data_IF_630258927293
#
_entry.id   IF_630258927293
#
_cell.length_a   1.000
_cell.length_b   1.000
_cell.length_c   1.000
_cell.angle_alpha   90.00
_cell.angle_beta   90.00
_cell.angle_gamma   90.00
#
_symmetry.space_group_name_H-M   'P 1'
#
loop_
_entity.id
_entity.type
_entity.pdbx_description
1 polymer ?
#
# COMPACT_ATOMS: atom_id res chain seq x y z
N UNK A 1 -9.70 -1.57 -16.84
CA UNK A 1 -9.31 -2.17 -18.09
C UNK A 1 -8.08 -0.70 -18.65
N UNK A 2 -8.02 0.64 -18.40
CA UNK A 2 -7.42 1.32 -18.52
C UNK A 2 -6.60 1.29 -17.50
N UNK A 3 -6.69 1.30 -16.61
CA UNK A 3 -5.23 1.51 -15.15
C UNK A 3 -4.23 0.31 -15.81
N UNK A 4 -4.65 -1.02 -16.15
CA UNK A 4 -3.80 -2.07 -16.74
C UNK A 4 -3.47 -1.69 -18.14
N UNK A 5 -4.08 -1.06 -18.98
CA UNK A 5 -3.28 -0.50 -20.41
C UNK A 5 -2.20 0.06 -20.23
N UNK A 6 -2.37 1.07 -19.04
CA UNK A 6 -1.29 1.99 -18.49
C UNK A 6 0.09 1.11 -17.66
N UNK A 7 -0.25 0.79 -17.08
CA UNK A 7 0.93 -0.21 -15.83
C UNK A 7 1.30 -0.95 -17.31
N UNK A 8 0.48 -1.85 -18.33
CA UNK A 8 1.35 -2.70 -19.15
C UNK A 8 2.55 -1.61 -20.07
N UNK A 9 1.80 -0.49 -20.51
CA UNK A 9 2.55 0.56 -21.30
C UNK A 9 3.98 0.79 -19.84
N UNK A 10 3.27 1.53 -19.49
CA UNK A 10 4.93 1.47 -17.81
C UNK A 10 6.07 0.96 -17.92
N UNK A 11 5.48 -0.57 -18.11
CA UNK A 11 6.34 -1.99 -17.46
C UNK A 11 6.99 -2.13 -18.88
N UNK A 12 6.68 -1.65 -20.27
CA UNK A 12 7.32 -2.36 -21.21
C UNK A 12 8.21 -1.50 -21.70
N UNK A 13 7.73 0.31 -21.32
CA UNK A 13 8.80 1.29 -21.71
C UNK A 13 9.34 1.81 -21.20
N UNK A 14 9.71 1.21 -19.72
CA UNK A 14 10.36 1.87 -18.55
C UNK A 14 11.87 1.02 -18.95
N UNK A 15 12.71 2.17 -18.65
CA UNK A 15 14.48 1.49 -18.92
C UNK A 15 14.99 2.14 -18.02
N UNK A 16 16.22 2.15 -17.36
CA UNK A 16 16.97 1.93 -15.82
C UNK A 16 17.48 3.12 -15.67
N UNK A 17 16.73 4.20 -16.64
CA UNK A 17 16.94 5.59 -16.98
C UNK A 17 15.94 6.33 -16.34
N UNK A 18 14.81 5.44 -16.47
CA UNK A 18 13.11 6.00 -15.84
C UNK A 18 12.95 6.33 -14.35
N UNK A 19 12.44 7.72 -14.34
CA UNK A 19 11.82 7.55 -13.10
C UNK A 19 10.40 7.11 -13.25
N UNK A 20 9.34 6.30 -12.42
CA UNK A 20 8.47 5.30 -12.73
C UNK A 20 7.37 6.27 -11.16
N UNK A 21 6.39 6.30 -11.20
CA UNK A 21 5.67 6.50 -10.09
C UNK A 21 4.06 6.03 -10.48
N UNK A 22 3.81 4.70 -9.53
CA UNK A 22 2.83 3.89 -9.61
C UNK A 22 2.02 4.29 -8.69
N UNK A 23 0.45 5.14 -8.65
CA UNK A 23 -0.22 5.38 -7.50
C UNK A 23 -1.47 4.65 -7.63
N UNK A 24 -1.50 3.60 -6.13
CA UNK A 24 -2.88 2.74 -5.81
C UNK A 24 -3.34 2.12 -6.77
N UNK A 25 -2.45 1.00 -7.96
CA UNK A 25 -2.11 0.28 -9.03
C UNK A 25 -3.20 -1.15 -7.55
N UNK A 26 -4.26 -1.60 -8.92
CA UNK A 26 -4.97 -3.25 -8.30
C UNK A 26 -6.61 -2.04 -7.84
N UNK A 27 -6.70 -0.98 -7.97
CA UNK A 27 -7.78 -0.65 -7.01
C UNK A 27 -9.09 -1.02 -7.70
N UNK A 28 -9.47 -1.60 -9.00
CA UNK A 28 -10.50 -1.98 -9.62
C UNK A 28 -10.84 -3.41 -9.81
N UNK A 29 -10.51 -4.33 -8.69
CA UNK A 29 -10.67 -5.92 -8.43
C UNK A 29 -10.55 -5.85 -7.39
N UNK A 30 -10.99 -7.59 -6.87
CA UNK A 30 -10.78 -7.83 -5.72
C UNK A 30 -9.37 -7.48 -4.47
N UNK A 31 -9.61 -7.45 -3.04
CA UNK A 31 -8.41 -6.78 -2.81
C UNK A 31 -7.14 -8.04 -2.94
N UNK A 32 -7.25 -8.98 -2.99
CA UNK A 32 -6.20 -10.06 -3.16
C UNK A 32 -5.49 -10.42 -4.82
N UNK A 33 -6.69 -9.83 -5.58
CA UNK A 33 -5.95 -9.93 -7.06
C UNK A 33 -5.46 -8.56 -7.40
N UNK A 34 -6.09 -7.91 -6.84
CA UNK A 34 -5.23 -6.15 -6.88
C UNK A 34 -3.93 -5.93 -6.30
N UNK A 35 -4.12 -6.80 -4.86
CA UNK A 35 -2.54 -6.94 -4.29
C UNK A 35 -1.39 -7.66 -5.09
N UNK A 36 -1.89 -9.31 -5.77
CA UNK A 36 -0.94 -9.74 -6.49
C UNK A 36 -0.41 -8.54 -8.01
N UNK A 37 -1.18 -8.23 -8.48
CA UNK A 37 -1.19 -7.11 -9.64
C UNK A 37 0.09 -6.20 -9.08
N UNK A 38 -0.44 -5.44 -8.42
CA UNK A 38 0.19 -4.42 -7.96
C UNK A 38 1.72 -4.84 -7.16
N UNK A 39 2.06 -6.29 -6.63
CA UNK A 39 3.09 -6.53 -6.43
C UNK A 39 3.64 -7.16 -7.50
N UNK A 40 3.04 -7.54 -8.37
CA UNK A 40 3.97 -8.13 -9.58
C UNK A 40 4.75 -7.22 -10.44
N UNK A 41 3.50 -5.55 -10.35
CA UNK A 41 4.13 -4.39 -10.95
C UNK A 41 5.25 -4.13 -10.87
N UNK A 42 5.89 -4.16 -8.92
CA UNK A 42 6.53 -3.36 -8.04
C UNK A 42 7.57 -4.51 -8.47
N UNK A 43 7.63 -5.88 -8.42
CA UNK A 43 8.80 -6.51 -8.79
C UNK A 43 9.13 -6.78 -10.15
N UNK A 44 8.26 -6.16 -10.95
CA UNK A 44 8.91 -6.05 -12.79
C UNK A 44 9.86 -4.70 -12.49
N UNK A 45 9.54 -3.88 -12.16
CA UNK A 45 10.00 -2.44 -12.25
C UNK A 45 11.41 -2.44 -11.20
N UNK A 46 11.68 -3.07 -10.12
CA UNK A 46 12.66 -4.01 -9.42
C UNK A 46 13.86 -4.36 -10.33
N UNK A 47 13.24 -5.77 -10.58
CA UNK A 47 13.92 -6.47 -10.97
C UNK A 47 14.54 -7.12 -12.58
N UNK A 48 13.46 -6.55 -13.48
CA UNK A 48 13.64 -5.88 -14.83
C UNK A 48 13.96 -4.87 -15.54
N UNK A 49 13.31 -3.65 -15.32
CA UNK A 49 13.39 -2.49 -16.10
C UNK A 49 14.52 -1.72 -14.98
N UNK A 50 14.70 -2.26 -13.61
CA UNK A 50 15.72 -1.57 -12.39
C UNK A 50 15.90 -0.28 -12.19
N UNK A 51 14.68 0.47 -12.79
CA UNK A 51 14.42 2.07 -12.58
C UNK A 51 13.99 2.77 -11.61
N UNK A 52 13.79 3.78 -11.51
CA UNK A 52 14.05 4.41 -9.83
C UNK A 52 12.55 4.77 -9.94
N UNK A 53 11.44 4.24 -8.65
CA UNK A 53 9.94 4.09 -8.89
C UNK A 53 10.23 4.26 -7.58
N UNK A 54 8.75 5.22 -7.26
CA UNK A 54 7.78 5.53 -6.25
C UNK A 54 6.59 4.92 -6.37
N UNK A 55 6.21 4.20 -5.57
CA UNK A 55 4.76 2.94 -5.99
C UNK A 55 4.01 3.41 -4.61
N UNK A 56 2.87 4.20 -4.26
CA UNK A 56 2.00 4.83 -3.74
C UNK A 56 1.13 3.48 -3.49
N UNK A 57 0.45 2.79 -2.28
CA UNK A 57 -0.10 1.83 -2.08
C UNK A 57 -1.13 1.83 -1.10
N UNK A 58 -2.62 1.03 -0.77
CA UNK A 58 -3.22 0.94 0.39
C UNK A 58 -3.23 -0.42 0.62
N UNK A 59 -2.11 -1.58 -0.34
CA UNK A 59 -2.36 -2.70 0.30
C UNK A 59 -1.52 -3.14 1.12
N UNK A 60 -1.46 -3.51 2.35
CA UNK A 60 -0.45 -4.10 3.27
C UNK A 60 0.52 -4.88 2.85
N UNK A 61 -0.83 -5.88 2.06
CA UNK A 61 0.44 -7.12 1.16
C UNK A 61 1.08 -7.12 0.77
N UNK A 62 1.36 -6.36 -0.38
CA UNK A 62 2.77 -5.57 -0.81
C UNK A 62 3.88 -5.15 -0.36
N UNK A 63 3.61 -5.06 0.54
CA UNK A 63 4.99 -4.46 1.53
C UNK A 63 5.35 -5.88 2.07
N UNK A 64 4.34 -6.53 2.32
CA UNK A 64 4.28 -7.75 3.29
C UNK A 64 5.29 -9.01 2.26
N UNK A 65 4.79 -8.92 1.09
CA UNK A 65 5.32 -9.63 -0.03
C UNK A 65 6.46 -9.37 -0.39
N UNK A 66 6.85 -8.17 -0.49
CA UNK A 66 8.28 -7.72 -0.49
C UNK A 66 9.46 -7.89 0.16
N UNK A 67 8.96 -7.66 1.38
CA UNK A 67 9.27 -8.43 2.83
C UNK A 67 9.68 -9.55 2.72
N UNK A 68 8.84 -10.80 2.39
CA UNK A 68 8.97 -12.52 2.61
C UNK A 68 9.65 -12.81 1.11
N UNK A 69 9.89 -11.66 0.00
CA UNK A 69 10.33 -12.23 -1.16
C UNK A 69 11.86 -11.25 -1.30
N UNK A 70 12.41 -11.16 0.04
CA UNK A 70 13.64 -10.06 0.22
C UNK A 70 13.99 -9.00 -0.64
N UNK A 71 13.04 -8.54 -1.16
CA UNK A 71 13.09 -7.05 -2.08
C UNK A 71 13.69 -5.92 -0.71
N UNK A 72 13.41 -6.08 0.26
CA UNK A 72 13.26 -5.45 2.01
C UNK A 72 14.61 -5.62 2.33
N UNK A 73 15.36 -4.75 2.87
CA UNK A 73 16.37 -5.05 3.50
C UNK A 73 17.52 -4.12 3.12
N UNK A 74 18.48 -4.29 4.38
CA UNK A 74 20.38 -3.83 3.59
C UNK A 74 21.08 -4.85 3.04
N UNK A 75 21.33 -4.48 1.55
CA UNK A 75 22.12 -5.45 0.38
C UNK A 75 23.77 -5.40 1.08
N UNK A 76 23.47 -5.78 1.95
CA UNK A 76 25.01 -6.89 2.93
C UNK A 76 24.90 -8.27 2.75
N UNK A 77 25.21 -8.67 1.75
CA UNK A 77 25.79 -10.14 1.48
C UNK A 77 24.80 -11.45 0.54
N UNK A 78 23.70 -10.69 -0.25
CA UNK A 78 23.19 -11.38 -1.16
C UNK A 78 23.38 -10.90 -2.19
N UNK A 79 24.00 -11.17 -3.37
CA UNK A 79 24.46 -11.44 -4.91
C UNK A 79 23.09 -11.41 -5.13
N UNK A 80 22.55 -10.27 -5.77
CA UNK A 80 21.39 -10.38 -6.26
C UNK A 80 20.24 -9.05 -6.46
N UNK A 81 18.94 -8.71 -7.01
CA UNK A 81 18.54 -7.53 -6.81
C UNK A 81 17.53 -7.52 -4.86
N UNK A 82 18.27 -7.89 -4.27
CA UNK A 82 17.96 -8.36 -3.24
C UNK A 82 18.21 -6.57 -2.12
N UNK A 83 17.18 -6.29 -1.13
CA UNK A 83 17.58 -5.09 -0.72
C UNK A 83 17.59 -3.61 -1.27
N UNK A 84 16.72 -3.57 -2.56
CA UNK A 84 16.30 -2.49 -3.12
C UNK A 84 15.37 -1.93 -2.93
N UNK A 85 14.19 -2.41 -2.42
CA UNK A 85 13.07 -1.82 -1.55
C UNK A 85 13.22 -1.24 -0.30
N UNK A 86 12.84 -0.04 0.10
CA UNK A 86 12.35 0.79 0.92
C UNK A 86 11.19 1.04 1.18
N UNK A 87 10.48 0.91 2.28
CA UNK A 87 8.85 1.22 2.94
C UNK A 87 9.49 2.69 4.14
N UNK A 88 8.26 3.48 3.19
CA UNK A 88 7.87 4.55 3.94
C UNK A 88 6.10 4.86 4.04
N UNK A 89 5.98 5.34 5.30
CA UNK A 89 4.79 5.71 5.71
C UNK A 89 4.37 7.14 6.42
N UNK A 90 3.05 7.93 5.77
CA UNK A 90 2.55 8.66 6.81
C UNK A 90 2.31 8.53 7.93
N UNK A 91 2.33 9.43 9.32
CA UNK A 91 1.57 9.26 10.06
C UNK A 91 0.43 9.77 10.38
N UNK A 92 -0.03 9.64 11.66
CA UNK A 92 -1.88 10.34 12.08
C UNK A 92 -1.33 10.77 13.46
N UNK A 93 -1.40 11.95 13.78
CA UNK A 93 -1.56 12.32 15.56
C UNK A 93 -2.90 12.36 15.57
N UNK A 94 -2.76 12.18 16.89
CA UNK A 94 -4.18 12.42 17.98
C UNK A 94 -3.87 12.81 19.18
N UNK A 95 -4.70 13.81 19.18
CA UNK A 95 -5.13 14.57 20.24
C UNK A 95 -6.27 13.77 21.33
N UNK A 96 -5.82 14.44 22.43
CA UNK A 96 -6.57 13.97 23.79
C UNK A 96 -8.14 14.21 24.05
N UNK A 97 -8.76 14.63 22.43
CA UNK A 97 -10.24 15.39 22.39
C UNK A 97 -10.56 14.40 21.46
N UNK A 98 -10.01 13.80 20.86
CA UNK A 98 -10.16 12.48 19.81
C UNK A 98 -9.98 13.28 18.41
N UNK A 99 -9.63 14.34 18.23
CA UNK A 99 -9.13 15.12 17.18
C UNK A 99 -7.94 14.15 16.54
N UNK A 100 -7.63 14.86 15.39
CA UNK A 100 -6.56 14.19 14.37
C UNK A 100 -6.11 14.65 13.66
N UNK A 101 -4.47 14.50 13.54
CA UNK A 101 -3.79 15.61 12.18
C UNK A 101 -3.19 14.56 11.12
N UNK A 102 -3.55 14.95 10.23
CA UNK A 102 -2.67 14.33 9.18
C UNK A 102 -0.87 14.66 9.11
N UNK A 103 0.04 13.80 9.38
CA UNK A 103 1.84 14.17 9.51
C UNK A 103 2.09 14.02 8.13
N UNK A 104 2.12 15.24 7.49
CA UNK A 104 2.74 15.66 5.76
C UNK A 104 4.44 15.12 6.30
N UNK A 105 4.72 14.45 7.07
CA UNK A 105 6.23 13.66 7.10
C UNK A 105 6.39 12.50 7.19
N UNK A 106 7.21 11.87 5.53
CA UNK A 106 7.66 10.44 6.03
C UNK A 106 8.82 9.58 6.68
N UNK A 107 8.19 8.92 7.22
CA UNK A 107 9.05 8.15 7.77
C UNK A 107 9.25 6.60 7.71
N UNK A 108 9.99 5.93 8.28
CA UNK A 108 10.56 4.68 7.47
C UNK A 108 9.57 3.64 7.55
N UNK A 109 8.97 2.55 7.31
CA UNK A 109 8.58 1.24 8.29
C UNK A 109 6.93 1.70 7.39
N UNK A 110 5.94 0.88 7.60
CA UNK A 110 4.60 0.30 7.34
C UNK A 110 3.57 1.13 7.70
N UNK A 111 2.42 1.99 7.78
CA UNK A 111 1.75 2.32 8.87
C UNK A 111 0.38 0.72 8.61
N UNK A 112 0.20 0.40 9.70
CA UNK A 112 -0.64 -0.69 9.82
C UNK A 112 -2.36 -0.62 10.29
N UNK A 113 -1.99 0.74 11.29
CA UNK A 113 -3.49 1.96 11.53
C UNK A 113 -4.10 1.94 10.63
N UNK A 114 -5.40 1.81 10.50
CA UNK A 114 -6.71 2.05 9.37
C UNK A 114 -7.31 3.42 10.56
N UNK A 115 -7.69 4.55 9.90
CA UNK A 115 -8.15 5.04 10.81
C UNK A 115 -9.73 6.31 10.15
N UNK A 116 -9.91 4.73 9.22
CA UNK A 116 -10.69 5.06 8.07
C UNK A 116 -12.41 5.76 8.99
N UNK A 117 -12.97 4.85 9.50
CA UNK A 117 -13.78 5.54 10.44
C UNK A 117 -13.90 7.30 11.32
N UNK A 118 -12.75 7.31 11.68
CA UNK A 118 -12.07 8.55 11.93
C UNK A 118 -11.97 9.93 11.62
N UNK A 119 -11.38 9.42 9.76
CA UNK A 119 -11.58 9.86 8.83
C UNK A 119 -13.02 10.43 8.22
N UNK A 120 -13.51 9.52 8.24
CA UNK A 120 -15.43 9.79 8.07
C UNK A 120 -16.00 10.66 9.04
N UNK A 121 -15.82 10.36 10.37
CA UNK A 121 -16.62 11.68 10.84
C UNK A 121 -16.12 12.89 11.40
N UNK A 122 -14.77 13.21 10.77
CA UNK A 122 -14.04 14.35 10.42
C UNK A 122 -14.59 15.01 9.12
N UNK A 123 -14.68 14.47 8.15
CA UNK A 123 -15.62 14.83 6.75
C UNK A 123 -17.06 14.69 6.76
N UNK A 124 -17.63 14.90 8.35
CA UNK A 124 -18.96 15.24 8.41
C UNK A 124 -19.95 13.69 7.71
N UNK A 125 -19.41 13.00 7.94
CA UNK A 125 -20.33 11.74 7.59
C UNK A 125 -21.59 11.75 8.97
N UNK A 126 -22.62 11.31 8.36
CA UNK A 126 -23.74 11.16 9.48
C UNK A 126 -23.77 9.82 10.44
N UNK A 127 -23.48 10.26 11.90
CA UNK A 127 -23.32 9.68 13.07
C UNK A 127 -23.91 7.98 12.20
N UNK A 128 -25.43 7.84 11.97
CA UNK A 128 -25.81 6.91 11.58
C UNK A 128 -25.46 5.60 10.60
N UNK A 129 -24.73 6.92 9.44
CA UNK A 129 -23.34 6.02 8.26
C UNK A 129 -22.27 5.19 9.14
N UNK A 130 -21.59 6.00 10.15
CA UNK A 130 -20.57 5.65 10.99
C UNK A 130 -20.77 4.40 11.87
N UNK A 131 -21.72 4.81 12.50
CA UNK A 131 -22.80 3.04 13.37
C UNK A 131 -22.67 2.32 12.31
N UNK A 132 -23.05 2.10 11.19
CA UNK A 132 -23.17 1.12 10.74
C UNK A 132 -21.80 0.75 9.86
N UNK A 133 -21.05 1.71 9.21
CA UNK A 133 -19.58 0.97 9.10
C UNK A 133 -18.99 0.43 10.38
N UNK A 134 -19.02 0.91 11.95
CA UNK A 134 -18.45 0.25 12.67
C UNK A 134 -18.73 -0.93 12.92
N UNK A 135 -20.34 -1.40 12.93
CA UNK A 135 -20.91 -2.87 12.91
C UNK A 135 -20.12 -3.88 11.84
N UNK A 136 -20.24 -3.06 10.46
CA UNK A 136 -19.34 -4.03 9.00
C UNK A 136 -18.37 -4.11 9.56
N UNK A 137 -17.58 -3.51 9.95
CA UNK A 137 -15.99 -3.90 10.66
C UNK A 137 -16.02 -5.18 11.63
N UNK A 138 -16.59 -5.29 12.48
CA UNK A 138 -16.84 -5.48 13.72
C UNK A 138 -16.83 -6.98 13.03
N UNK A 139 -18.16 -7.08 12.45
CA UNK A 139 -18.47 -8.55 11.58
C UNK A 139 -17.00 -9.19 10.67
N UNK A 140 -16.34 -8.23 9.92
CA UNK A 140 -15.54 -8.76 8.93
C UNK A 140 -14.41 -8.85 9.31
N UNK A 141 -13.93 -8.56 11.10
CA UNK A 141 -12.89 -8.37 11.45
C UNK A 141 -12.87 -9.58 12.29
N UNK A 142 -14.12 -10.39 12.76
CA UNK A 142 -14.69 -11.04 13.38
C UNK A 142 -14.53 -12.79 12.82
N UNK A 143 -14.90 -12.65 11.44
CA UNK A 143 -15.10 -13.70 10.67
C UNK A 143 -13.26 -13.74 9.99
N UNK A 144 -12.11 -13.12 10.45
CA UNK A 144 -11.22 -13.50 9.78
C UNK A 144 -10.13 -14.20 11.14
N UNK A 145 -10.83 -14.44 11.91
CA UNK A 145 -10.31 -14.98 13.30
C UNK A 145 -10.82 -16.70 13.45
N UNK A 146 -11.91 -17.05 12.18
CA UNK A 146 -11.98 -18.58 12.22
C UNK A 146 -11.84 -19.06 11.17
N UNK A 147 -10.71 -18.69 10.68
CA UNK A 147 -10.29 -18.84 8.86
C UNK A 147 -8.78 -19.43 9.01
N UNK A 148 -8.17 -19.36 9.98
CA UNK A 148 -6.67 -19.37 9.90
C UNK A 148 -6.08 -20.76 10.87
#
# INVERSE_FOLDING_TARGET
MVEMLETAHILRAATPRSLVVMDEIGRGTTPEDGAAVAFASLHHLVTVNRCRALFATHFHAVADLAAARGLCGSGEGAGGDAGRVETYCTDVEEDESGGFVYVHKLRKGVNRQSHALKVARLAGLPESAIRVAGDVLGEVSGDRTTKL
#
